data_IF_053316827633
#
_entry.id   IF_053316827633
#
_cell.length_a   1.000
_cell.length_b   1.000
_cell.length_c   1.000
_cell.angle_alpha   90.00
_cell.angle_beta   90.00
_cell.angle_gamma   90.00
#
_symmetry.space_group_name_H-M   'P 1'
#
loop_
_entity.id
_entity.type
_entity.pdbx_description
1 polymer ?
#
# COMPACT_ATOMS: atom_id res chain seq x y z
N UNK A 1 -19.19 63.07 -9.36
CA UNK A 1 -19.49 61.18 -9.46
C UNK A 1 -20.63 61.24 -10.82
N UNK A 2 -19.76 61.13 -11.87
CA UNK A 2 -20.04 61.52 -13.25
C UNK A 2 -19.67 60.01 -14.20
N UNK A 3 -20.87 59.86 -14.59
CA UNK A 3 -21.06 58.85 -16.17
C UNK A 3 -20.77 57.13 -16.09
N UNK A 4 -22.43 56.82 -16.45
CA UNK A 4 -22.68 55.58 -16.84
C UNK A 4 -23.51 56.14 -17.78
N UNK A 5 -23.64 55.83 -19.00
CA UNK A 5 -24.70 54.26 -19.65
C UNK A 5 -24.24 53.59 -20.69
N UNK A 6 -24.45 52.19 -20.94
CA UNK A 6 -25.35 51.46 -21.18
C UNK A 6 -24.56 50.63 -22.37
N UNK A 7 -24.44 49.75 -22.57
CA UNK A 7 -24.49 48.38 -23.47
C UNK A 7 -24.65 47.23 -23.09
N UNK A 8 -25.97 46.75 -23.47
CA UNK A 8 -26.98 45.47 -23.29
C UNK A 8 -26.53 44.26 -23.98
N UNK A 9 -26.38 43.73 -23.26
CA UNK A 9 -25.96 41.70 -23.73
C UNK A 9 -27.38 41.06 -23.42
N UNK A 10 -28.31 40.68 -24.12
CA UNK A 10 -29.24 40.27 -24.32
C UNK A 10 -29.44 38.43 -23.48
N UNK A 11 -30.13 38.36 -22.44
CA UNK A 11 -31.26 37.33 -21.91
C UNK A 11 -31.95 36.56 -22.74
N UNK A 12 -32.20 35.81 -22.59
CA UNK A 12 -33.17 34.70 -23.00
C UNK A 12 -33.03 34.08 -24.63
N UNK A 13 -33.39 32.14 -24.43
CA UNK A 13 -33.94 31.37 -24.25
C UNK A 13 -34.39 30.50 -25.33
N UNK A 14 -33.77 29.71 -25.15
CA UNK A 14 -35.44 27.59 -25.27
C UNK A 14 -34.86 26.66 -24.88
N UNK A 15 -35.60 25.80 -24.04
CA UNK A 15 -35.56 24.83 -23.17
C UNK A 15 -35.70 23.41 -24.27
N UNK A 16 -35.56 22.14 -23.54
CA UNK A 16 -36.40 20.81 -23.57
C UNK A 16 -36.22 20.43 -24.92
N UNK A 17 -36.12 18.99 -25.00
CA UNK A 17 -36.30 17.71 -24.04
C UNK A 17 -35.59 16.47 -24.03
N UNK A 18 -35.56 15.46 -23.26
CA UNK A 18 -35.41 14.37 -22.89
C UNK A 18 -35.10 13.16 -24.01
N UNK A 19 -33.95 12.37 -24.16
CA UNK A 19 -34.44 10.96 -24.26
C UNK A 19 -33.23 10.02 -23.67
N UNK A 20 -33.45 9.42 -22.84
CA UNK A 20 -32.52 8.61 -22.21
C UNK A 20 -32.59 7.29 -22.82
N UNK A 21 -31.34 6.93 -22.62
CA UNK A 21 -31.30 5.44 -23.44
C UNK A 21 -29.91 4.52 -22.91
N UNK A 22 -29.75 3.88 -21.56
CA UNK A 22 -28.68 2.73 -21.86
C UNK A 22 -27.36 2.95 -21.27
N UNK A 23 -27.03 2.98 -19.91
CA UNK A 23 -26.63 1.31 -19.14
C UNK A 23 -25.30 0.54 -19.51
N UNK A 24 -24.87 1.05 -17.90
CA UNK A 24 -24.00 0.27 -17.39
C UNK A 24 -22.42 -0.41 -17.79
N UNK A 25 -21.73 -0.50 -16.75
CA UNK A 25 -20.12 -1.18 -16.82
C UNK A 25 -19.31 -0.94 -17.36
N UNK A 26 -18.23 -0.52 -16.10
CA UNK A 26 -17.50 -1.70 -15.63
C UNK A 26 -16.15 -2.33 -16.35
N UNK A 27 -15.44 -1.55 -16.41
CA UNK A 27 -14.18 -2.34 -16.60
C UNK A 27 -12.95 -1.34 -16.12
N UNK A 28 -11.98 -1.67 -15.09
CA UNK A 28 -11.12 -2.36 -14.59
C UNK A 28 -9.97 -2.79 -15.70
N UNK A 29 -9.28 -2.87 -15.92
CA UNK A 29 -7.61 -3.02 -16.91
C UNK A 29 -6.64 -2.47 -16.71
N UNK A 30 -6.29 -1.42 -15.85
CA UNK A 30 -4.69 -1.09 -16.05
C UNK A 30 -4.32 -2.47 -15.06
N UNK A 31 -4.06 -3.79 -16.11
CA UNK A 31 -3.36 -5.13 -15.74
C UNK A 31 -1.99 -4.26 -15.99
N UNK A 32 -1.33 -3.76 -14.89
CA UNK A 32 -0.04 -3.47 -14.93
C UNK A 32 0.60 -5.60 -15.18
N UNK A 33 1.25 -6.04 -15.96
CA UNK A 33 1.62 -7.18 -16.25
C UNK A 33 2.94 -7.32 -15.52
N UNK A 34 3.21 -6.65 -14.56
CA UNK A 34 4.09 -7.03 -13.41
C UNK A 34 4.29 -9.28 -13.43
N UNK A 35 4.61 -9.63 -13.88
CA UNK A 35 5.24 -10.95 -13.73
C UNK A 35 4.76 -11.38 -12.43
N UNK A 36 3.68 -11.79 -11.78
CA UNK A 36 3.57 -11.87 -10.29
C UNK A 36 4.24 -13.39 -10.57
N UNK A 37 5.33 -13.66 -10.41
CA UNK A 37 6.14 -14.75 -9.57
C UNK A 37 5.13 -14.75 -8.12
N UNK A 38 4.43 -15.76 -8.39
CA UNK A 38 4.03 -15.98 -7.53
C UNK A 38 4.59 -16.57 -6.06
N UNK A 39 5.66 -15.79 -5.52
CA UNK A 39 5.98 -15.83 -4.54
C UNK A 39 4.99 -15.55 -3.30
N UNK A 40 5.32 -16.45 -2.60
CA UNK A 40 4.69 -17.07 -1.50
C UNK A 40 5.23 -16.27 -0.28
N UNK A 41 4.73 -15.25 0.34
CA UNK A 41 5.19 -14.29 1.19
C UNK A 41 4.27 -13.57 2.28
N UNK A 42 4.22 -13.62 2.97
CA UNK A 42 3.32 -13.05 4.40
C UNK A 42 3.23 -11.73 3.75
N UNK A 43 1.66 -11.30 3.52
CA UNK A 43 1.63 -9.72 3.12
C UNK A 43 1.93 -8.50 3.83
N UNK A 44 2.40 -7.23 3.06
CA UNK A 44 2.28 -6.41 4.27
C UNK A 44 1.80 -5.68 5.14
N UNK A 45 0.75 -5.90 4.65
CA UNK A 45 -0.49 -5.67 5.50
C UNK A 45 -0.05 -6.72 7.30
N UNK A 46 0.13 -7.75 6.99
CA UNK A 46 0.03 -8.76 8.56
C UNK A 46 1.57 -8.48 8.47
N UNK A 47 2.86 -8.13 7.99
CA UNK A 47 3.95 -7.46 8.90
C UNK A 47 4.13 -6.28 9.84
N UNK A 48 3.10 -5.19 8.69
CA UNK A 48 3.33 -3.84 9.61
C UNK A 48 2.09 -3.78 10.94
N UNK A 49 1.10 -5.19 10.79
CA UNK A 49 0.36 -5.53 11.68
C UNK A 49 1.26 -5.72 12.95
N UNK A 50 1.75 -6.88 12.54
CA UNK A 50 2.77 -7.51 13.74
C UNK A 50 3.32 -6.27 14.42
N UNK A 51 4.22 -5.51 13.62
CA UNK A 51 4.58 -3.93 13.89
C UNK A 51 4.28 -3.20 14.79
N UNK A 52 3.31 -2.99 14.54
CA UNK A 52 2.21 -1.93 15.13
C UNK A 52 1.61 -2.74 16.60
N UNK A 53 1.88 -3.97 17.03
CA UNK A 53 0.90 -4.84 17.99
C UNK A 53 1.63 -4.83 19.24
N UNK A 54 3.00 -5.38 18.52
CA UNK A 54 4.66 -5.59 19.62
C UNK A 54 5.22 -4.33 19.82
N UNK A 55 4.67 -3.16 19.04
CA UNK A 55 5.68 -2.54 20.20
C UNK A 55 5.46 -2.15 21.18
N UNK A 56 6.52 -1.97 21.44
CA UNK A 56 7.15 -1.72 23.24
C UNK A 56 6.67 -3.12 23.82
N UNK A 57 6.33 -4.00 23.30
CA UNK A 57 6.51 -5.56 23.92
C UNK A 57 7.68 -5.51 24.21
N UNK A 58 8.42 -6.88 25.01
CA UNK A 58 9.26 -7.31 25.85
C UNK A 58 9.72 -8.91 24.92
N UNK A 59 10.46 -9.48 24.76
CA UNK A 59 10.50 -10.82 23.94
C UNK A 59 9.91 -11.57 23.76
N UNK A 60 9.16 -10.33 22.72
CA UNK A 60 8.43 -10.90 21.09
C UNK A 60 9.19 -12.28 20.88
N UNK A 61 8.06 -13.27 20.36
CA UNK A 61 8.89 -14.22 19.45
C UNK A 61 8.30 -14.18 18.40
N UNK A 62 9.03 -14.59 17.34
CA UNK A 62 8.53 -14.32 15.98
C UNK A 62 7.32 -15.04 15.36
N UNK A 63 7.82 -16.74 15.68
CA UNK A 63 7.16 -18.09 15.81
C UNK A 63 5.99 -17.74 15.65
N UNK A 64 5.38 -17.04 17.05
CA UNK A 64 3.90 -16.83 16.92
C UNK A 64 3.06 -16.51 16.15
N UNK A 65 3.56 -15.13 15.16
CA UNK A 65 3.21 -14.66 14.65
C UNK A 65 3.04 -15.01 12.75
N UNK A 66 4.67 -16.07 12.88
CA UNK A 66 4.87 -16.02 11.30
C UNK A 66 5.31 -17.44 11.85
N UNK A 67 4.91 -18.76 11.88
CA UNK A 67 5.35 -20.04 11.85
C UNK A 67 6.11 -20.76 10.98
N UNK A 68 6.46 -19.84 9.72
CA UNK A 68 7.65 -19.69 9.25
C UNK A 68 8.20 -18.80 8.97
N UNK A 69 9.66 -19.39 9.39
CA UNK A 69 10.39 -18.00 9.79
C UNK A 69 11.36 -17.46 8.58
N UNK A 70 11.37 -18.96 7.49
CA UNK A 70 12.40 -18.38 6.75
C UNK A 70 11.23 -17.79 5.42
N UNK A 71 9.92 -17.86 5.20
CA UNK A 71 9.15 -16.97 4.94
C UNK A 71 8.83 -15.49 4.93
N UNK A 72 9.11 -15.31 6.39
CA UNK A 72 9.21 -13.99 7.02
C UNK A 72 10.02 -13.36 6.77
N UNK A 73 11.61 -13.99 6.49
CA UNK A 73 12.82 -12.98 6.22
C UNK A 73 12.77 -13.22 4.63
N UNK A 74 12.06 -13.74 3.84
CA UNK A 74 11.87 -13.82 2.45
C UNK A 74 11.03 -12.97 2.43
N UNK A 75 9.78 -12.53 2.91
CA UNK A 75 8.66 -11.71 2.76
C UNK A 75 9.62 -9.94 2.91
N UNK A 76 10.19 -9.59 3.90
CA UNK A 76 10.82 -8.90 4.39
C UNK A 76 11.86 -8.11 3.00
N UNK A 77 12.90 -8.84 2.81
CA UNK A 77 13.72 -8.80 1.59
C UNK A 77 13.26 -8.14 0.38
N UNK A 78 11.69 -8.94 0.11
CA UNK A 78 10.95 -8.59 -1.10
C UNK A 78 10.47 -7.19 -0.74
N UNK A 79 10.06 -7.28 0.29
CA UNK A 79 9.30 -5.51 0.45
C UNK A 79 10.46 -4.27 0.71
N UNK A 80 11.80 -4.67 1.37
CA UNK A 80 12.88 -3.46 1.70
C UNK A 80 13.42 -3.85 0.51
N UNK A 81 13.55 -4.67 -0.67
CA UNK A 81 14.06 -4.29 -2.50
C UNK A 81 13.16 -3.85 -3.01
N UNK A 82 12.03 -4.14 -3.18
CA UNK A 82 10.79 -3.72 -3.98
C UNK A 82 9.86 -2.83 -3.00
N UNK A 83 11.06 -1.53 -3.14
CA UNK A 83 9.90 -0.28 -2.52
C UNK A 83 8.93 0.05 -3.49
N UNK A 84 7.48 0.65 -3.24
CA UNK A 84 5.96 1.13 -4.43
C UNK A 84 6.80 2.29 -4.73
N UNK A 85 7.09 2.32 -6.14
CA UNK A 85 6.83 4.15 -7.01
C UNK A 85 7.80 4.55 -6.23
N UNK A 86 8.88 4.23 -5.74
CA UNK A 86 10.12 5.12 -5.42
C UNK A 86 9.82 5.05 -4.17
N UNK A 87 8.87 5.13 -3.20
CA UNK A 87 9.27 5.12 -2.05
C UNK A 87 8.98 3.55 -0.91
N UNK A 88 9.60 3.66 0.24
CA UNK A 88 9.92 2.48 1.13
C UNK A 88 8.75 2.29 1.73
N UNK A 89 8.46 0.57 1.45
CA UNK A 89 7.84 -0.23 2.18
C UNK A 89 7.20 0.37 3.08
N UNK A 90 8.63 0.41 4.36
CA UNK A 90 8.21 1.02 5.96
C UNK A 90 9.02 1.96 5.96
N UNK A 91 8.14 2.71 6.90
CA UNK A 91 9.02 4.05 7.68
C UNK A 91 10.55 3.10 8.49
N UNK A 92 11.51 4.63 8.87
CA UNK A 92 12.51 4.02 9.20
C UNK A 92 12.45 3.76 10.54
N UNK A 93 11.92 3.34 11.13
CA UNK A 93 11.42 3.41 12.48
C UNK A 93 11.39 1.90 12.41
N UNK A 94 10.41 1.21 11.21
CA UNK A 94 9.53 0.15 11.04
C UNK A 94 10.92 -1.21 10.83
N UNK A 95 11.54 0.27 9.66
CA UNK A 95 12.99 -0.74 8.99
C UNK A 95 14.02 -1.00 9.95
N UNK A 96 14.41 -0.25 10.99
CA UNK A 96 15.45 -0.60 11.96
C UNK A 96 14.89 -1.46 12.49
N UNK A 97 13.44 -1.60 13.33
CA UNK A 97 13.16 -2.90 13.89
C UNK A 97 13.09 -4.18 13.19
N UNK A 98 12.93 -4.27 12.18
CA UNK A 98 12.36 -5.63 10.81
C UNK A 98 13.88 -5.76 10.83
N UNK A 99 15.04 -5.05 10.75
CA UNK A 99 16.79 -5.20 10.68
C UNK A 99 16.82 -6.03 11.79
N UNK A 100 16.67 -5.58 12.88
CA UNK A 100 16.91 -5.82 14.05
C UNK A 100 16.16 -7.36 14.74
N UNK A 101 15.05 -7.58 14.06
CA UNK A 101 14.68 -9.05 14.41
C UNK A 101 15.27 -9.79 13.35
N UNK A 102 15.67 -9.78 11.92
CA UNK A 102 16.36 -10.65 10.85
C UNK A 102 17.78 -10.78 11.34
N UNK A 103 18.64 -10.12 11.97
CA UNK A 103 19.67 -10.32 13.01
C UNK A 103 19.65 -11.41 13.81
N UNK A 104 18.59 -11.30 14.96
CA UNK A 104 18.10 -11.82 16.16
C UNK A 104 17.76 -13.62 15.63
N UNK A 105 16.82 -13.56 13.98
CA UNK A 105 16.72 -14.50 13.24
C UNK A 105 17.68 -15.82 12.26
N UNK A 106 18.21 -14.62 11.95
CA UNK A 106 19.55 -15.52 11.27
C UNK A 106 20.73 -16.11 12.61
N UNK A 107 20.99 -15.47 13.94
CA UNK A 107 21.47 -15.99 15.01
C UNK A 107 20.66 -17.12 15.40
N UNK A 108 19.38 -17.37 15.74
CA UNK A 108 18.71 -18.65 16.00
C UNK A 108 19.14 -19.76 14.79
N UNK A 109 18.76 -19.65 13.81
CA UNK A 109 19.06 -19.95 12.93
C UNK A 109 20.19 -21.43 12.92
N UNK A 110 21.59 -20.15 12.82
CA UNK A 110 22.92 -20.65 12.76
C UNK A 110 23.10 -21.34 14.14
N UNK A 111 22.39 -21.37 15.16
CA UNK A 111 22.23 -22.31 16.55
C UNK A 111 21.36 -23.55 16.55
N UNK A 112 20.62 -23.37 15.76
CA UNK A 112 20.00 -24.87 15.87
C UNK A 112 20.44 -26.13 14.81
N UNK A 113 21.83 -25.89 13.82
CA UNK A 113 22.76 -26.54 13.30
C UNK A 113 23.67 -27.46 14.38
#
# INVERSE_FOLDING_TARGET
MHNTPMDTQSSLLDTQERDSSRDIQEASGYNDDMQVEVYHVYSLAKIRSFLRTTKGMRSVQVEDYFPDLQLFQESIKLYMKNGDFGQPSFTHQEMYLLKKLMVKLRSQLESAD
#
